data_IF_807545979292
#
_entry.id   IF_807545979292
#
_cell.length_a   1.000
_cell.length_b   1.000
_cell.length_c   1.000
_cell.angle_alpha   90.00
_cell.angle_beta   90.00
_cell.angle_gamma   90.00
#
_symmetry.space_group_name_H-M   'P 1'
#
loop_
_entity.id
_entity.type
_entity.pdbx_description
1 polymer ?
#
# COMPACT_ATOMS: atom_id res chain seq x y z
N UNK A 1 7.32 55.74 7.40
CA UNK A 1 6.46 54.96 6.65
C UNK A 1 6.21 53.49 7.73
N UNK A 2 6.04 53.47 8.55
CA UNK A 2 5.73 52.25 9.58
C UNK A 2 5.42 50.78 8.40
N UNK A 3 6.40 49.93 8.40
CA UNK A 3 6.18 48.97 7.62
C UNK A 3 5.02 48.11 9.02
N UNK A 4 3.69 48.07 9.00
CA UNK A 4 2.91 47.09 9.60
C UNK A 4 3.38 45.79 10.49
N UNK A 5 3.48 46.14 11.69
CA UNK A 5 4.03 44.59 12.43
C UNK A 5 3.66 43.21 11.61
N UNK A 6 2.49 43.33 10.81
CA UNK A 6 1.71 42.11 9.94
C UNK A 6 2.84 41.81 9.36
N UNK A 7 2.77 42.84 8.09
CA UNK A 7 3.88 42.45 6.71
C UNK A 7 5.09 41.89 7.53
N UNK A 8 6.07 42.17 8.41
CA UNK A 8 7.07 41.40 8.73
C UNK A 8 7.16 40.20 9.19
N UNK A 9 5.71 39.83 9.74
CA UNK A 9 5.57 38.54 10.46
C UNK A 9 5.44 37.46 9.13
N UNK A 10 4.67 38.04 8.31
CA UNK A 10 4.30 37.18 6.47
C UNK A 10 5.73 36.78 6.08
N UNK A 11 6.79 38.06 5.64
CA UNK A 11 7.80 37.58 5.13
C UNK A 11 8.38 36.83 6.01
N UNK A 12 8.65 36.86 7.25
CA UNK A 12 9.26 35.73 8.40
C UNK A 12 8.70 34.25 7.53
N UNK A 13 7.48 34.04 7.30
CA UNK A 13 6.90 33.13 7.33
C UNK A 13 7.20 32.19 5.90
N UNK A 14 7.37 33.21 4.73
CA UNK A 14 8.02 32.93 3.32
C UNK A 14 8.67 31.77 3.29
N UNK A 15 9.78 31.24 4.04
CA UNK A 15 10.57 30.32 3.88
C UNK A 15 9.96 29.05 4.22
N UNK A 16 9.24 28.87 5.34
CA UNK A 16 8.39 27.70 5.98
C UNK A 16 7.40 27.16 4.84
N UNK A 17 6.57 28.38 3.90
CA UNK A 17 5.77 27.89 3.54
C UNK A 17 6.82 27.51 1.94
N UNK A 18 8.05 28.07 1.05
CA UNK A 18 8.19 27.61 0.32
C UNK A 18 8.68 25.96 0.49
N UNK A 19 9.44 25.92 1.52
CA UNK A 19 9.86 24.18 2.22
C UNK A 19 8.50 23.57 2.27
N UNK A 20 7.40 23.66 2.71
CA UNK A 20 6.15 23.07 3.09
C UNK A 20 5.96 22.54 1.59
N UNK A 21 5.43 23.30 0.85
CA UNK A 21 5.63 23.29 -0.58
C UNK A 21 6.23 22.23 -1.08
N UNK A 22 7.67 22.11 -1.33
CA UNK A 22 8.39 21.68 -2.16
C UNK A 22 8.19 19.97 -1.41
N UNK A 23 8.30 19.96 -0.12
CA UNK A 23 8.22 18.71 0.63
C UNK A 23 7.24 17.71 0.57
N UNK A 24 5.91 18.83 1.06
CA UNK A 24 4.58 18.27 0.79
C UNK A 24 4.41 17.92 -1.04
N UNK A 25 4.91 18.93 -2.46
CA UNK A 25 4.67 17.98 -3.09
C UNK A 25 5.58 16.92 -3.56
N UNK A 26 6.94 16.81 -3.18
CA UNK A 26 7.57 15.45 -3.38
C UNK A 26 7.20 14.23 -2.56
N UNK A 27 5.90 14.86 -1.36
CA UNK A 27 5.15 13.60 -0.94
C UNK A 27 4.28 12.39 -1.79
N UNK A 28 3.72 13.72 -2.12
CA UNK A 28 2.41 14.02 -3.65
C UNK A 28 3.00 12.97 -4.45
N UNK A 29 4.08 13.01 -4.90
CA UNK A 29 5.01 12.54 -6.23
C UNK A 29 5.29 10.73 -5.53
N UNK A 30 5.57 10.20 -4.85
CA UNK A 30 5.73 9.53 -3.77
C UNK A 30 4.45 8.73 -3.80
N UNK A 31 3.41 9.02 -3.20
CA UNK A 31 2.30 8.80 -3.30
C UNK A 31 1.74 7.95 -4.79
N UNK A 32 1.97 8.98 -5.96
CA UNK A 32 1.50 8.70 -7.06
C UNK A 32 2.39 7.66 -7.61
N UNK A 33 4.09 7.85 -7.81
CA UNK A 33 4.67 6.45 -8.22
C UNK A 33 4.30 5.03 -7.57
N UNK A 34 3.68 5.15 -5.97
CA UNK A 34 3.39 3.57 -5.68
C UNK A 34 1.84 3.55 -5.91
N UNK A 35 1.44 4.30 -5.97
CA UNK A 35 -0.61 4.20 -6.85
C UNK A 35 0.14 3.36 -8.49
N UNK A 36 1.17 3.96 -9.36
CA UNK A 36 1.30 3.99 -10.22
C UNK A 36 1.28 2.40 -10.87
N UNK A 37 2.93 1.68 -9.72
CA UNK A 37 2.94 0.54 -9.99
C UNK A 37 1.85 -0.29 -9.49
N UNK A 38 0.84 -0.11 -9.06
CA UNK A 38 -0.15 -1.08 -8.57
C UNK A 38 -1.35 -0.88 -9.85
N UNK A 39 -1.31 0.41 -10.29
CA UNK A 39 -2.45 0.16 -11.60
C UNK A 39 -1.45 -0.46 -12.89
N UNK A 40 -0.12 -0.54 -13.00
CA UNK A 40 0.37 -0.87 -14.25
C UNK A 40 0.70 -2.72 -14.05
N UNK A 41 0.70 -3.17 -12.83
CA UNK A 41 0.23 -4.03 -13.07
C UNK A 41 -1.57 -4.84 -12.71
N UNK A 42 -2.67 -4.24 -12.18
CA UNK A 42 -3.73 -4.58 -12.40
C UNK A 42 -4.59 -3.63 -13.66
N UNK A 43 -5.90 -4.38 -14.25
CA UNK A 43 -6.43 -3.91 -14.90
C UNK A 43 -7.92 -4.02 -13.76
N UNK A 44 -8.76 -3.37 -14.07
CA UNK A 44 -10.04 -2.68 -13.93
C UNK A 44 -11.20 -3.64 -13.38
N UNK A 45 -10.77 -5.05 -13.78
CA UNK A 45 -11.76 -6.52 -13.91
C UNK A 45 -10.87 -7.33 -13.65
N UNK A 46 -11.48 -8.13 -12.44
CA UNK A 46 -9.80 -9.57 -11.75
C UNK A 46 -10.48 -10.64 -12.73
N UNK A 47 -8.94 -10.69 -12.92
CA UNK A 47 -9.06 -12.22 -13.52
C UNK A 47 -9.69 -13.69 -12.38
N UNK A 48 -10.40 -14.57 -12.64
CA UNK A 48 -10.15 -15.50 -11.94
C UNK A 48 -9.14 -16.66 -12.14
N UNK A 49 -8.15 -17.03 -10.95
CA UNK A 49 -7.04 -17.55 -11.03
C UNK A 49 -7.69 -18.72 -9.84
N UNK A 50 -7.15 -19.73 -9.88
CA UNK A 50 -6.94 -20.92 -9.06
C UNK A 50 -5.59 -20.31 -8.06
N UNK A 51 -5.41 -21.05 -6.21
CA UNK A 51 -4.16 -20.56 -5.96
C UNK A 51 -3.09 -21.54 -6.28
N UNK A 52 -3.88 -23.03 -6.96
CA UNK A 52 -2.11 -23.44 -7.37
C UNK A 52 -2.07 -22.57 -8.84
N UNK A 53 -2.74 -22.21 -9.89
CA UNK A 53 -2.76 -21.74 -10.69
C UNK A 53 -1.48 -20.75 -10.55
N UNK A 54 -1.94 -19.69 -9.46
CA UNK A 54 -1.13 -18.61 -9.39
C UNK A 54 0.47 -19.02 -8.53
N UNK A 55 0.66 -20.34 -8.20
CA UNK A 55 1.67 -20.43 -8.01
C UNK A 55 2.97 -21.12 -8.83
N UNK A 56 1.73 -22.28 -9.59
CA UNK A 56 3.20 -22.33 -11.24
C UNK A 56 2.79 -21.28 -12.37
N UNK A 57 2.49 -20.63 -12.35
CA UNK A 57 2.39 -19.70 -13.51
C UNK A 57 2.25 -17.92 -12.80
N UNK A 58 2.02 -17.70 -11.28
CA UNK A 58 1.88 -16.07 -11.57
C UNK A 58 0.57 -15.58 -12.00
N UNK A 59 0.60 -14.36 -11.67
CA UNK A 59 -1.01 -13.61 -12.27
C UNK A 59 -0.94 -13.13 -13.38
N UNK A 60 0.55 -13.23 -14.62
CA UNK A 60 0.57 -13.03 -15.70
C UNK A 60 0.36 -11.86 -15.69
N UNK A 61 -0.39 -10.64 -16.49
CA UNK A 61 -0.72 -9.25 -16.76
C UNK A 61 -1.68 -8.73 -15.58
N UNK A 62 -2.36 -9.29 -14.79
CA UNK A 62 -3.31 -8.98 -13.90
C UNK A 62 -3.15 -8.86 -12.48
N UNK A 63 -2.59 -8.38 -11.52
CA UNK A 63 -2.67 -8.29 -10.20
C UNK A 63 -3.73 -8.60 -9.54
N UNK A 64 -5.08 -8.03 -10.35
CA UNK A 64 -6.45 -8.04 -9.59
C UNK A 64 -6.63 -9.28 -9.88
N UNK A 65 -7.27 -10.37 -9.04
CA UNK A 65 -7.34 -11.76 -8.97
C UNK A 65 -8.99 -11.75 -8.06
N UNK A 66 -9.42 -12.63 -8.63
CA UNK A 66 -10.66 -13.36 -7.68
C UNK A 66 -9.74 -14.72 -7.84
N UNK A 67 -9.71 -14.92 -6.60
CA UNK A 67 -8.74 -16.52 -5.70
C UNK A 67 -9.68 -17.59 -6.25
N UNK A 68 -9.26 -18.76 -6.26
CA UNK A 68 -10.28 -20.37 -6.59
C UNK A 68 -9.87 -21.12 -5.39
N UNK A 69 -10.52 -21.91 -5.17
CA UNK A 69 -9.37 -23.85 -4.98
C UNK A 69 -8.54 -23.42 -3.95
N UNK A 70 -8.72 -22.68 -3.12
CA UNK A 70 -7.85 -22.22 -2.24
C UNK A 70 -8.42 -22.97 -0.57
N UNK A 71 -7.70 -22.91 0.57
CA UNK A 71 -7.77 -23.57 2.05
C UNK A 71 -7.39 -22.48 2.98
N UNK A 72 -7.99 -21.88 3.79
CA UNK A 72 -7.22 -20.37 4.49
C UNK A 72 -6.89 -21.21 5.67
N UNK A 73 -5.86 -21.07 5.91
CA UNK A 73 -5.10 -21.35 7.20
C UNK A 73 -5.46 -20.80 8.60
N UNK A 74 -6.56 -20.21 8.63
CA UNK A 74 -7.10 -18.99 9.82
C UNK A 74 -6.50 -19.59 11.26
N UNK A 75 -6.02 -20.75 11.54
CA UNK A 75 -5.91 -21.41 12.81
C UNK A 75 -4.42 -20.90 13.16
N UNK A 76 -3.33 -20.09 12.01
CA UNK A 76 -2.59 -19.48 12.18
C UNK A 76 -2.02 -17.96 11.45
N UNK A 77 -3.05 -17.17 12.57
CA UNK A 77 -2.95 -15.59 12.45
C UNK A 77 -1.10 -14.95 12.87
N UNK A 78 -0.54 -14.88 11.45
CA UNK A 78 1.17 -14.66 11.85
C UNK A 78 0.94 -13.33 12.65
N UNK A 79 0.29 -12.20 12.54
CA UNK A 79 0.47 -10.92 12.70
C UNK A 79 -0.89 -10.13 13.29
N UNK A 80 -0.88 -10.02 14.31
CA UNK A 80 -2.08 -8.61 14.01
C UNK A 80 -1.65 -7.77 14.74
N UNK A 81 -0.57 -6.32 13.85
CA UNK A 81 -0.25 -5.67 13.93
C UNK A 81 -1.31 -4.56 14.73
N UNK A 82 -1.20 -3.50 16.24
CA UNK A 82 -1.32 -3.09 16.92
C UNK A 82 -1.59 -1.43 16.08
N UNK A 83 -2.92 -1.25 15.64
CA UNK A 83 -3.05 -0.04 14.82
C UNK A 83 -2.39 1.36 16.04
N UNK A 84 -1.16 2.25 15.08
CA UNK A 84 -1.17 3.33 15.39
C UNK A 84 -1.59 4.22 15.62
N UNK A 85 -1.46 5.05 16.75
CA UNK A 85 -1.87 6.32 17.26
C UNK A 85 -2.63 6.77 15.45
N UNK A 86 -4.27 6.65 15.49
CA UNK A 86 -4.88 7.09 14.60
C UNK A 86 -4.96 6.07 13.43
N UNK A 87 -5.01 4.82 13.35
CA UNK A 87 -5.52 3.92 13.04
C UNK A 87 -6.27 3.14 13.74
N UNK A 88 -7.38 2.63 12.81
CA UNK A 88 -8.56 2.11 13.36
C UNK A 88 -8.86 0.06 13.26
N UNK A 89 -8.21 -0.08 12.46
CA UNK A 89 -7.76 -1.39 11.77
C UNK A 89 -6.45 -2.16 12.16
N UNK A 90 -6.65 -3.33 12.40
CA UNK A 90 -5.85 -3.78 12.76
C UNK A 90 -5.70 -4.93 11.54
N UNK A 91 -4.05 -5.21 11.01
CA UNK A 91 -4.09 -6.06 9.45
C UNK A 91 -3.94 -7.03 10.18
N UNK A 92 -4.81 -7.92 9.69
CA UNK A 92 -4.66 -10.04 10.20
C UNK A 92 -3.53 -10.48 8.82
N UNK A 93 -3.11 -11.39 8.96
CA UNK A 93 -1.98 -11.83 7.42
C UNK A 93 -2.86 -14.22 7.68
N UNK A 94 -2.90 -14.41 6.94
CA UNK A 94 -3.64 -15.63 6.93
C UNK A 94 -2.86 -16.11 5.33
N UNK A 95 -2.16 -17.23 6.12
CA UNK A 95 -1.74 -18.08 4.87
C UNK A 95 -2.74 -18.99 3.99
N UNK A 96 -2.60 -18.99 3.20
CA UNK A 96 -3.47 -19.44 1.99
C UNK A 96 -2.58 -21.00 1.41
N UNK A 97 -3.25 -22.03 0.91
CA UNK A 97 -2.59 -23.05 0.59
C UNK A 97 -3.61 -23.88 -0.81
N UNK A 98 -3.18 -24.18 -1.70
CA UNK A 98 -4.20 -24.70 -2.51
C UNK A 98 -5.02 -25.54 -1.98
N UNK A 99 -6.34 -25.53 -2.45
CA UNK A 99 -7.38 -26.69 -1.92
C UNK A 99 -6.65 -28.38 -2.18
N UNK A 100 -6.75 -28.76 -1.13
CA UNK A 100 -6.58 -30.67 -1.19
C UNK A 100 -5.13 -30.78 -1.02
N UNK A 101 -4.23 -29.38 -0.97
CA UNK A 101 -2.76 -29.49 -0.70
C UNK A 101 -2.51 -30.41 0.89
N UNK A 102 -1.33 -31.20 0.66
CA UNK A 102 -1.13 -31.91 2.10
C UNK A 102 -0.39 -30.65 2.83
N UNK A 103 -0.57 -30.31 4.07
CA UNK A 103 0.05 -29.39 4.82
C UNK A 103 1.56 -29.45 4.58
N UNK A 104 1.75 -28.20 4.01
CA UNK A 104 3.17 -27.95 3.31
C UNK A 104 4.16 -27.02 3.93
N UNK A 105 5.31 -27.54 3.93
CA UNK A 105 5.92 -26.96 4.61
C UNK A 105 6.69 -25.84 4.22
N UNK A 106 5.94 -25.25 3.26
CA UNK A 106 6.46 -23.82 2.34
C UNK A 106 5.09 -22.88 2.40
N UNK A 107 5.44 -21.84 2.62
CA UNK A 107 4.12 -20.72 2.23
C UNK A 107 4.00 -20.06 0.88
N UNK A 108 3.30 -19.86 0.00
CA UNK A 108 3.65 -19.38 -1.04
C UNK A 108 2.35 -17.94 -1.98
N UNK A 109 1.20 -18.28 -0.64
CA UNK A 109 0.17 -16.99 -0.79
C UNK A 109 -0.37 -16.49 0.68
N UNK A 110 0.15 -15.35 0.69
CA UNK A 110 -0.15 -14.72 1.78
C UNK A 110 -1.50 -13.75 2.25
N UNK A 111 -2.63 -13.74 2.32
CA UNK A 111 -3.81 -12.98 2.75
C UNK A 111 -3.87 -11.64 3.42
N UNK A 112 -3.54 -10.88 3.12
CA UNK A 112 -3.44 -9.84 4.02
C UNK A 112 -4.97 -9.06 4.06
N UNK A 113 -5.62 -8.82 5.40
CA UNK A 113 -7.17 -8.18 5.51
C UNK A 113 -7.23 -7.41 6.42
N UNK A 114 -7.74 -6.25 6.67
CA UNK A 114 -8.61 -5.17 7.54
C UNK A 114 -9.91 -5.17 8.21
N UNK A 115 -10.71 -6.76 7.71
CA UNK A 115 -11.63 -6.31 8.29
C UNK A 115 -12.33 -7.81 8.85
N UNK A 116 -10.89 -8.23 9.28
CA UNK A 116 -11.48 -8.91 10.68
C UNK A 116 -11.08 -8.32 11.85
N UNK A 117 -12.00 -7.63 12.39
CA UNK A 117 -12.17 -7.35 13.79
C UNK A 117 -12.80 -8.08 14.81
N UNK A 118 -13.09 -9.08 13.97
CA UNK A 118 -14.15 -10.18 15.14
C UNK A 118 -13.99 -11.33 14.40
N UNK A 119 -13.77 -12.69 15.49
CA UNK A 119 -13.90 -14.15 15.08
C UNK A 119 -15.12 -14.88 14.19
N UNK A 120 -16.16 -14.15 14.37
CA UNK A 120 -16.87 -13.91 13.25
C UNK A 120 -16.76 -13.66 11.49
N UNK A 121 -15.88 -12.95 11.29
CA UNK A 121 -15.73 -12.95 9.94
C UNK A 121 -14.68 -13.82 9.32
N UNK A 122 -13.53 -14.06 10.54
CA UNK A 122 -13.04 -15.53 10.13
C UNK A 122 -13.72 -16.65 9.88
N UNK A 123 -14.87 -16.69 10.20
CA UNK A 123 -15.57 -18.13 10.09
C UNK A 123 -16.22 -17.84 8.62
N UNK A 124 -17.12 -16.66 8.30
CA UNK A 124 -17.64 -16.15 7.19
C UNK A 124 -16.31 -16.31 6.16
N UNK A 125 -15.90 -16.26 6.22
CA UNK A 125 -14.08 -16.28 5.12
C UNK A 125 -13.61 -17.90 4.91
N UNK A 126 -14.05 -18.77 6.27
CA UNK A 126 -13.45 -19.90 5.97
C UNK A 126 -14.88 -20.61 4.89
N UNK A 127 -16.00 -20.05 4.91
CA UNK A 127 -16.94 -20.59 4.15
C UNK A 127 -17.22 -19.83 2.53
N UNK A 128 -16.18 -19.09 2.57
CA UNK A 128 -16.61 -18.54 1.13
C UNK A 128 -15.55 -19.55 0.07
N UNK A 129 -15.60 -19.71 -0.88
CA UNK A 129 -14.96 -20.84 -1.95
C UNK A 129 -13.88 -19.33 -2.80
N UNK A 130 -14.40 -18.40 -2.31
CA UNK A 130 -13.51 -17.70 -3.81
C UNK A 130 -13.42 -15.90 -2.72
N UNK A 131 -12.35 -15.60 -3.07
CA UNK A 131 -12.37 -14.17 -2.71
C UNK A 131 -11.41 -13.27 -3.50
N UNK A 132 -11.77 -11.85 -3.61
CA UNK A 132 -11.24 -11.14 -4.75
C UNK A 132 -9.98 -10.21 -4.09
N UNK A 133 -9.37 -9.78 -4.65
CA UNK A 133 -8.02 -9.00 -4.33
C UNK A 133 -6.97 -8.34 -4.94
N UNK A 134 -5.70 -7.43 -4.41
CA UNK A 134 -5.24 -7.27 -5.69
C UNK A 134 -3.71 -7.85 -5.05
N UNK A 135 -2.95 -8.39 -5.49
CA UNK A 135 -1.50 -8.87 -5.48
C UNK A 135 -0.34 -7.54 -5.46
N UNK A 136 0.06 -7.55 -3.85
CA UNK A 136 0.61 -5.92 -4.08
C UNK A 136 2.13 -6.31 -3.60
N UNK A 137 3.15 -7.13 -4.17
CA UNK A 137 4.57 -7.68 -3.45
C UNK A 137 4.97 -6.34 -4.33
N UNK A 138 4.86 -5.37 -5.51
CA UNK A 138 5.46 -4.35 -6.11
C UNK A 138 5.75 -3.09 -5.06
N UNK A 139 4.69 -3.23 -4.45
CA UNK A 139 4.42 -1.97 -3.41
C UNK A 139 4.65 -1.81 -2.18
N UNK A 140 4.97 -3.32 -1.92
CA UNK A 140 4.88 -3.77 -0.01
C UNK A 140 6.03 -4.99 -0.36
N UNK A 141 6.95 -4.84 0.70
CA UNK A 141 7.86 -5.55 1.03
C UNK A 141 7.13 -6.07 2.54
N UNK A 142 7.10 -7.09 2.79
CA UNK A 142 7.09 -7.72 4.39
C UNK A 142 7.97 -7.08 5.32
N UNK A 143 7.55 -6.80 6.35
CA UNK A 143 8.83 -6.26 7.81
C UNK A 143 9.49 -7.42 8.33
N UNK A 144 10.61 -7.21 8.91
CA UNK A 144 11.28 -8.00 9.25
C UNK A 144 10.48 -9.20 10.71
N UNK A 145 9.85 -8.49 11.10
CA UNK A 145 8.93 -9.27 11.83
C UNK A 145 8.26 -10.16 11.20
N UNK A 146 7.15 -9.53 10.46
CA UNK A 146 6.49 -11.27 10.07
C UNK A 146 7.22 -11.67 8.63
N UNK A 147 8.41 -11.37 8.55
CA UNK A 147 9.14 -12.40 7.55
C UNK A 147 9.84 -13.49 8.73
N UNK A 148 10.44 -13.37 9.37
CA UNK A 148 10.64 -13.78 10.75
C UNK A 148 9.44 -14.94 11.47
N UNK A 149 8.32 -14.56 11.74
CA UNK A 149 7.44 -15.39 11.88
C UNK A 149 6.82 -16.15 10.96
N UNK A 150 6.64 -15.81 9.79
CA UNK A 150 6.76 -16.72 8.32
C UNK A 150 7.49 -17.88 8.79
N UNK A 151 9.13 -17.50 8.54
CA UNK A 151 10.16 -18.36 8.32
C UNK A 151 10.17 -19.68 9.70
N UNK A 152 9.71 -19.09 11.06
CA UNK A 152 9.19 -19.68 12.28
C UNK A 152 8.37 -21.06 12.22
N UNK A 153 7.34 -20.53 11.41
CA UNK A 153 6.11 -21.38 10.96
C UNK A 153 6.39 -22.19 9.42
N UNK A 154 6.96 -21.42 8.86
CA UNK A 154 7.41 -22.23 7.28
C UNK A 154 8.52 -22.17 6.90
N UNK A 155 9.56 -22.96 7.54
CA UNK A 155 11.12 -22.74 7.30
C UNK A 155 11.50 -23.04 5.98
N UNK A 156 10.42 -23.65 4.96
CA UNK A 156 11.03 -23.66 3.47
C UNK A 156 10.80 -23.07 2.67
N UNK A 157 10.20 -21.80 3.30
CA UNK A 157 9.40 -20.92 2.28
C UNK A 157 10.92 -19.85 1.57
N UNK A 158 10.29 -19.31 0.82
CA UNK A 158 11.18 -18.30 0.22
C UNK A 158 10.24 -17.29 -0.10
N UNK A 159 10.86 -15.97 1.12
CA UNK A 159 9.90 -14.64 1.32
C UNK A 159 9.95 -13.81 0.05
N UNK A 160 10.58 -14.20 -0.81
CA UNK A 160 10.78 -13.42 -2.38
C UNK A 160 9.59 -13.84 -3.09
N UNK A 161 9.52 -15.38 -2.86
CA UNK A 161 8.60 -15.95 -3.56
C UNK A 161 6.79 -16.18 -2.65
N UNK A 162 6.85 -15.38 -2.25
CA UNK A 162 5.60 -15.58 -1.38
C UNK A 162 4.08 -14.46 -2.16
N UNK A 163 3.35 -14.89 -3.02
CA UNK A 163 2.45 -13.82 -3.13
C UNK A 163 1.51 -13.18 -1.85
N UNK A 164 1.60 -12.05 -1.92
CA UNK A 164 0.76 -11.02 -1.08
C UNK A 164 -0.63 -10.56 -1.67
N UNK A 165 -1.55 -10.65 -1.10
CA UNK A 165 -2.82 -10.69 -1.64
C UNK A 165 -3.38 -9.69 -0.39
N UNK A 166 -4.14 -8.19 -1.00
CA UNK A 166 -4.81 -7.55 -0.42
C UNK A 166 -6.18 -7.78 -0.39
N UNK A 167 -6.99 -8.62 0.31
CA UNK A 167 -8.22 -8.71 -0.11
C UNK A 167 -9.29 -7.21 0.21
N UNK A 168 -10.41 -7.40 -0.84
CA UNK A 168 -10.92 -6.28 -1.49
C UNK A 168 -10.37 -5.41 -1.59
N UNK A 169 -9.13 -5.23 -1.88
CA UNK A 169 -8.33 -3.93 -2.61
C UNK A 169 -8.47 -4.06 -4.06
N UNK A 170 -8.84 -3.00 -4.69
CA UNK A 170 -8.85 -2.56 -5.79
C UNK A 170 -7.95 -1.91 -6.56
N UNK A 171 -7.25 -1.91 -7.78
CA UNK A 171 -6.38 -1.28 -8.48
C UNK A 171 -7.01 0.15 -8.42
N UNK A 172 -6.04 1.19 -7.95
CA UNK A 172 -6.51 2.67 -8.20
C UNK A 172 -6.64 2.54 -9.36
N UNK A 173 -7.41 3.47 -10.05
CA UNK A 173 -7.86 4.34 -10.76
C UNK A 173 -6.61 5.94 -11.71
N UNK A 174 -6.53 5.64 -13.11
CA UNK A 174 -5.32 6.15 -12.89
C UNK A 174 -5.96 7.47 -12.96
N UNK A 175 -6.90 7.88 -12.82
CA UNK A 175 -7.02 9.53 -12.10
C UNK A 175 -6.86 9.77 -11.17
N UNK A 176 -6.77 8.93 -9.99
CA UNK A 176 -5.98 9.25 -8.90
C UNK A 176 -4.71 9.55 -8.92
N UNK A 177 -3.93 8.87 -9.59
CA UNK A 177 -2.56 8.57 -9.90
C UNK A 177 -2.66 10.17 -10.73
N UNK A 178 -3.53 10.96 -11.39
CA UNK A 178 -2.95 11.55 -12.35
C UNK A 178 -3.34 12.78 -11.44
N UNK A 179 -4.03 12.81 -10.03
CA UNK A 179 -4.64 13.99 -9.23
C UNK A 179 -2.92 14.22 -8.30
N UNK A 180 -2.27 12.85 -7.99
CA UNK A 180 -1.27 12.72 -7.21
C UNK A 180 0.03 13.77 -7.94
N UNK A 181 0.51 12.94 -9.01
CA UNK A 181 1.04 13.69 -9.73
C UNK A 181 0.95 15.15 -10.55
N UNK A 182 -0.33 15.47 -10.25
CA UNK A 182 -0.51 17.29 -11.02
C UNK A 182 -0.18 17.79 -9.81
N UNK A 183 -1.04 17.62 -8.52
CA UNK A 183 -1.05 18.14 -7.38
C UNK A 183 0.78 18.41 -7.05
N UNK A 184 1.07 17.30 -7.16
CA UNK A 184 2.44 17.27 -6.56
C UNK A 184 3.43 18.43 -7.01
N UNK A 185 3.37 18.23 -8.11
CA UNK A 185 3.99 19.30 -9.82
C UNK A 185 3.29 20.84 -9.10
N UNK A 186 2.57 20.66 -8.84
CA UNK A 186 1.74 22.02 -8.54
C UNK A 186 2.48 22.77 -7.21
N UNK A 187 2.48 21.76 -5.94
CA UNK A 187 3.20 22.02 -5.14
C UNK A 187 4.92 22.49 -5.41
N UNK A 188 5.30 21.96 -5.38
CA UNK A 188 6.74 22.02 -5.54
C UNK A 188 6.73 23.36 -6.58
N UNK A 189 6.47 24.02 -7.54
CA UNK A 189 6.55 24.82 -8.33
C UNK A 189 5.91 26.26 -8.18
N UNK A 190 4.91 25.94 -7.06
CA UNK A 190 4.33 26.92 -6.11
C UNK A 190 5.49 26.92 -5.27
N UNK A 191 5.84 26.40 -4.33
CA UNK A 191 7.10 26.68 -3.15
C UNK A 191 8.12 27.10 -3.53
N UNK A 192 8.80 26.65 -5.09
CA UNK A 192 9.69 27.36 -5.48
C UNK A 192 9.60 28.88 -5.89
N UNK A 193 8.35 29.32 -6.31
CA UNK A 193 7.71 30.33 -7.01
C UNK A 193 8.11 31.36 -5.21
N UNK A 194 7.55 30.86 -4.39
CA UNK A 194 7.42 31.51 -2.93
C UNK A 194 8.76 31.84 -2.27
N UNK A 195 9.66 31.07 -2.71
CA UNK A 195 11.12 30.87 -2.28
C UNK A 195 11.93 31.99 -3.17
N UNK A 196 11.41 32.05 -4.69
CA UNK A 196 12.36 33.07 -5.29
C UNK A 196 12.18 34.38 -4.89
N UNK A 197 10.33 34.63 -5.02
CA UNK A 197 10.17 36.04 -4.49
C UNK A 197 10.64 36.45 -3.17
N UNK A 198 10.89 35.52 -1.97
CA UNK A 198 11.44 35.76 -0.88
C UNK A 198 12.96 36.33 -0.97
N UNK A 199 13.42 35.48 -1.58
CA UNK A 199 15.12 35.65 -1.73
C UNK A 199 15.28 36.76 -2.41
N UNK A 200 14.26 37.82 -3.75
CA UNK A 200 14.65 38.40 -4.36
C UNK A 200 13.86 39.84 -3.53
N UNK A 201 13.04 39.85 -2.66
CA UNK A 201 12.87 40.87 -1.57
C UNK A 201 14.12 40.93 -0.58
N UNK A 202 14.52 40.23 -0.09
CA UNK A 202 16.02 40.18 0.68
C UNK A 202 16.89 40.72 -0.21
N UNK A 203 16.98 40.53 -1.49
CA UNK A 203 18.30 41.57 -1.95
C UNK A 203 18.19 42.59 -2.27
N UNK A 204 16.68 42.96 -2.45
CA UNK A 204 16.75 44.40 -2.78
C UNK A 204 16.13 45.60 -1.69
N UNK A 205 16.10 44.90 -0.20
CA UNK A 205 16.38 45.64 1.01
C UNK A 205 17.50 46.11 1.11
#
# INVERSE_FOLDING_TARGET
>A
MDYSRSEKKFIFKMPLIAIGGIFGGLFLLYLAYQSFLLVNTGNSTPQTISAQELIDNGYSDNAYITLTDYKANTDMILTEVEPQAGQSLRESWVPITPKGAKHNDTLNILMMTRAFEHDVHIRKFKKNPTFTGLVINQARALDTELQDAILYYYPQSDINDIYIIEHNRTPPGYFKVAIYLLGGLLCILTGIGIGYTFIKTILHL
#
